data_IF_887426888619
#
_entry.id   IF_887426888619
#
_cell.length_a   1.000
_cell.length_b   1.000
_cell.length_c   1.000
_cell.angle_alpha   90.00
_cell.angle_beta   90.00
_cell.angle_gamma   90.00
#
_symmetry.space_group_name_H-M   'P 1'
#
loop_
_entity.id
_entity.type
_entity.pdbx_description
1 polymer ?
#
# COMPACT_ATOMS: atom_id res chain seq x y z
N UNK A 1 -57.45 -0.42 52.39
CA UNK A 1 -57.36 -0.03 53.80
C UNK A 1 -57.13 -1.11 54.79
N UNK A 2 -55.49 -1.37 55.40
CA UNK A 2 -55.39 -2.03 56.48
C UNK A 2 -54.62 -3.64 55.88
N UNK A 3 -53.43 -3.15 55.74
CA UNK A 3 -52.02 -3.15 56.86
C UNK A 3 -51.76 -4.92 57.07
N UNK A 4 -50.74 -5.66 56.65
CA UNK A 4 -49.24 -5.58 57.28
C UNK A 4 -48.70 -6.25 58.34
N UNK A 5 -47.97 -7.70 57.69
CA UNK A 5 -47.17 -8.13 58.78
C UNK A 5 -46.84 -8.63 57.84
N UNK A 6 -45.29 -7.95 58.03
CA UNK A 6 -43.79 -8.61 57.99
C UNK A 6 -43.07 -9.74 57.48
N UNK A 7 -41.80 -9.97 57.84
CA UNK A 7 -41.03 -10.90 56.90
C UNK A 7 -39.94 -12.12 57.21
N UNK A 8 -39.39 -12.96 56.71
CA UNK A 8 -38.07 -13.33 57.21
C UNK A 8 -37.50 -14.35 56.24
N UNK A 9 -36.15 -13.79 55.92
CA UNK A 9 -35.00 -13.23 54.93
C UNK A 9 -34.76 -14.72 53.71
N UNK A 10 -34.35 -14.57 52.44
CA UNK A 10 -33.99 -15.45 52.09
C UNK A 10 -31.61 -15.46 52.54
N UNK A 11 -31.25 -16.41 52.14
CA UNK A 11 -30.02 -16.40 51.60
C UNK A 11 -29.23 -18.05 51.77
N UNK A 12 -29.34 -18.67 50.40
CA UNK A 12 -28.16 -18.47 49.99
C UNK A 12 -26.77 -19.25 50.30
N UNK A 13 -26.29 -20.54 49.89
CA UNK A 13 -24.98 -20.78 49.14
C UNK A 13 -25.03 -22.12 48.39
N UNK A 14 -24.53 -21.74 47.32
CA UNK A 14 -24.70 -22.98 46.10
C UNK A 14 -22.72 -22.66 46.67
N UNK A 15 -21.95 -23.96 45.67
CA UNK A 15 -22.44 -24.69 44.19
C UNK A 15 -21.06 -25.58 43.88
N UNK A 16 -21.64 -26.34 42.86
CA UNK A 16 -20.29 -27.14 41.92
C UNK A 16 -20.30 -29.03 42.27
N UNK A 17 -20.29 -29.36 41.13
CA UNK A 17 -19.32 -28.85 40.22
C UNK A 17 -19.98 -29.79 38.80
N UNK A 18 -19.96 -29.26 37.95
CA UNK A 18 -19.87 -29.52 36.06
C UNK A 18 -18.99 -30.85 35.43
N UNK A 19 -19.57 -31.62 35.03
CA UNK A 19 -18.66 -32.32 34.19
C UNK A 19 -19.82 -32.46 33.01
N UNK A 20 -19.12 -31.53 32.11
CA UNK A 20 -18.11 -31.79 30.61
C UNK A 20 -18.43 -33.03 29.68
N UNK A 21 -19.06 -32.61 28.88
CA UNK A 21 -18.46 -33.23 27.25
C UNK A 21 -19.18 -32.65 26.20
N UNK A 22 -18.37 -31.51 25.62
CA UNK A 22 -18.08 -31.34 24.35
C UNK A 22 -18.33 -32.05 23.44
N UNK A 23 -19.11 -31.00 22.61
CA UNK A 23 -19.80 -31.85 21.21
C UNK A 23 -19.24 -30.69 20.18
N UNK A 24 -18.02 -30.49 19.34
CA UNK A 24 -17.23 -29.98 18.55
C UNK A 24 -18.11 -29.48 17.21
N UNK A 25 -18.10 -28.49 16.68
CA UNK A 25 -17.96 -28.15 15.19
C UNK A 25 -17.89 -26.78 15.06
N UNK A 26 -16.94 -25.84 15.25
CA UNK A 26 -16.62 -24.39 15.18
C UNK A 26 -15.68 -24.38 13.92
N UNK A 27 -16.21 -23.39 13.42
CA UNK A 27 -15.18 -22.14 12.29
C UNK A 27 -14.86 -22.90 11.13
N UNK A 28 -15.63 -22.81 10.37
CA UNK A 28 -14.93 -22.24 8.57
C UNK A 28 -15.25 -20.52 8.48
N UNK A 29 -14.85 -19.82 9.13
CA UNK A 29 -14.30 -18.72 8.63
C UNK A 29 -12.73 -18.58 8.11
N UNK A 30 -13.08 -18.57 6.75
CA UNK A 30 -12.09 -18.48 5.89
C UNK A 30 -11.03 -17.27 6.26
N UNK A 31 -10.64 -17.70 6.98
CA UNK A 31 -9.61 -16.23 7.24
C UNK A 31 -8.08 -16.23 6.36
N UNK A 32 -8.95 -15.27 5.00
CA UNK A 32 -7.92 -15.30 3.73
C UNK A 32 -7.13 -14.13 4.61
N UNK A 33 -6.27 -13.79 5.87
CA UNK A 33 -5.47 -13.36 6.00
C UNK A 33 -4.24 -13.74 5.60
N UNK A 34 -4.02 -13.42 4.20
CA UNK A 34 -2.77 -13.41 3.43
C UNK A 34 -1.92 -12.98 3.86
N UNK A 35 -0.67 -13.68 4.11
CA UNK A 35 0.10 -12.69 4.85
C UNK A 35 0.65 -11.91 3.95
N UNK A 36 0.63 -10.81 3.86
CA UNK A 36 1.43 -9.62 3.36
C UNK A 36 3.00 -9.64 3.35
N UNK A 37 3.95 -10.22 2.61
CA UNK A 37 5.23 -10.02 2.96
C UNK A 37 5.52 -8.74 3.01
N UNK A 38 6.09 -7.90 4.41
CA UNK A 38 6.40 -6.92 4.67
C UNK A 38 7.38 -6.07 3.57
N UNK A 39 6.44 -5.38 2.56
CA UNK A 39 6.52 -5.04 1.43
C UNK A 39 6.89 -3.63 1.59
N UNK A 40 8.11 -2.81 1.24
CA UNK A 40 8.54 -1.77 1.11
C UNK A 40 8.36 -0.92 1.07
N UNK A 41 6.73 -0.76 0.11
CA UNK A 41 5.71 -0.07 -0.20
C UNK A 41 4.65 -0.01 1.08
N UNK A 42 4.56 1.25 1.68
CA UNK A 42 3.45 1.35 2.58
C UNK A 42 2.04 1.69 1.95
N UNK A 43 1.99 1.38 0.28
CA UNK A 43 0.87 1.64 -0.24
C UNK A 43 0.65 0.28 -1.10
N UNK A 44 0.92 -0.88 -0.74
CA UNK A 44 0.81 -2.31 -0.53
C UNK A 44 -0.44 -2.62 0.34
N UNK A 45 -0.41 -1.78 1.42
CA UNK A 45 -0.95 -2.37 2.82
C UNK A 45 -2.57 -2.15 2.24
N UNK A 46 -2.99 -1.69 1.18
CA UNK A 46 -4.41 -1.56 0.78
C UNK A 46 -4.67 -2.18 -0.57
N UNK A 47 -6.25 -2.21 -0.49
CA UNK A 47 -6.59 -2.60 -1.73
C UNK A 47 -6.56 -1.91 -2.91
N UNK A 48 -5.87 -2.38 -4.50
CA UNK A 48 -5.69 -1.78 -5.46
C UNK A 48 -7.26 -0.94 -5.97
N UNK A 49 -7.32 0.53 -6.01
CA UNK A 49 -8.64 0.94 -6.93
C UNK A 49 -8.15 1.07 -8.59
N UNK A 50 -9.29 1.17 -9.42
CA UNK A 50 -9.47 0.71 -10.70
C UNK A 50 -8.12 2.10 -11.06
N UNK A 51 -8.11 3.35 -10.65
CA UNK A 51 -7.53 4.38 -10.88
C UNK A 51 -5.16 3.96 -10.59
N UNK A 52 -5.41 2.62 -9.97
CA UNK A 52 -3.82 2.95 -9.48
C UNK A 52 -3.34 1.49 -10.66
N UNK A 53 -4.54 1.03 -11.40
CA UNK A 53 -4.21 0.23 -12.63
C UNK A 53 -3.01 1.02 -13.70
N UNK A 54 -1.59 0.13 -13.92
CA UNK A 54 -1.53 0.86 -15.34
C UNK A 54 -2.02 0.40 -16.32
N UNK A 55 -2.61 1.91 -17.63
CA UNK A 55 -2.77 1.41 -19.11
C UNK A 55 -1.81 0.45 -19.32
N UNK A 56 -3.04 -0.72 -20.42
CA UNK A 56 -2.59 -1.87 -21.05
C UNK A 56 -1.65 -1.31 -21.86
N UNK A 57 -1.21 -0.32 -23.23
CA UNK A 57 -0.40 0.44 -23.72
C UNK A 57 1.51 0.13 -23.32
N UNK A 58 1.62 0.43 -21.47
CA UNK A 58 2.59 0.39 -21.00
C UNK A 58 3.23 -1.16 -20.81
N UNK A 59 4.43 -1.25 -21.74
CA UNK A 59 5.31 -2.72 -21.85
C UNK A 59 6.37 -2.52 -20.41
N UNK A 60 5.96 -3.33 -19.52
CA UNK A 60 7.06 -3.08 -18.55
C UNK A 60 8.11 -4.26 -18.64
N UNK A 61 9.33 -4.22 -17.79
CA UNK A 61 10.74 -4.75 -18.39
C UNK A 61 10.64 -6.07 -17.19
N UNK A 62 10.94 -6.94 -17.34
CA UNK A 62 11.02 -8.36 -16.52
C UNK A 62 11.49 -7.79 -15.22
N UNK A 63 10.69 -8.62 -14.35
CA UNK A 63 10.51 -8.31 -12.79
C UNK A 63 9.94 -7.49 -12.70
N UNK A 64 9.38 -6.32 -13.05
CA UNK A 64 8.19 -5.35 -12.59
C UNK A 64 7.08 -6.34 -12.77
N UNK A 65 5.99 -6.01 -11.56
CA UNK A 65 4.73 -6.26 -11.37
C UNK A 65 3.67 -5.74 -11.66
N UNK A 66 2.99 -5.78 -12.75
CA UNK A 66 1.71 -4.59 -13.25
C UNK A 66 1.04 -4.83 -11.59
N UNK A 67 0.63 -5.84 -11.38
CA UNK A 67 -0.63 -6.08 -10.29
C UNK A 67 -0.55 -5.08 -9.23
N UNK A 68 0.86 -5.10 -8.83
CA UNK A 68 1.32 -4.32 -7.80
C UNK A 68 1.17 -2.53 -8.33
N UNK A 69 0.46 -2.25 -9.07
CA UNK A 69 1.25 -0.75 -9.49
C UNK A 69 -0.11 0.04 -9.04
N UNK A 70 0.53 1.37 -8.05
CA UNK A 70 -0.12 2.38 -7.61
C UNK A 70 -0.39 3.52 -7.97
N UNK A 71 -1.51 4.65 -8.31
CA UNK A 71 -1.19 5.83 -8.82
C UNK A 71 -0.70 6.28 -7.51
N UNK A 72 0.34 7.61 -8.07
CA UNK A 72 0.46 7.82 -6.91
C UNK A 72 0.34 9.37 -6.96
N UNK A 73 0.50 9.89 -7.89
CA UNK A 73 -0.21 11.30 -8.35
C UNK A 73 0.16 11.90 -9.59
N UNK A 74 0.02 12.95 -10.19
CA UNK A 74 -0.38 13.45 -11.16
C UNK A 74 0.03 15.05 -11.37
N UNK A 75 0.71 15.15 -12.39
CA UNK A 75 1.38 16.87 -12.96
C UNK A 75 1.70 17.08 -14.05
N UNK A 76 0.90 17.76 -14.16
CA UNK A 76 1.69 18.71 -16.06
C UNK A 76 1.09 17.68 -16.96
N UNK A 77 -0.41 16.92 -17.15
CA UNK A 77 -0.99 15.96 -17.86
C UNK A 77 0.14 14.61 -17.59
N UNK A 78 0.65 14.52 -17.11
CA UNK A 78 1.49 13.45 -17.06
C UNK A 78 0.92 12.24 -15.23
N UNK A 79 0.57 11.12 -15.35
CA UNK A 79 0.24 10.39 -14.08
C UNK A 79 1.57 9.46 -14.01
N UNK A 80 1.89 9.56 -12.61
CA UNK A 80 3.00 8.75 -11.91
C UNK A 80 2.63 7.63 -11.12
N UNK A 81 3.27 6.22 -12.02
CA UNK A 81 2.74 5.42 -11.17
C UNK A 81 3.89 4.51 -10.35
N UNK A 82 4.31 3.99 -9.67
CA UNK A 82 5.06 2.87 -8.95
C UNK A 82 4.38 1.47 -9.12
N UNK A 83 5.41 0.60 -9.17
CA UNK A 83 5.50 -0.71 -8.81
C UNK A 83 6.41 -1.45 -8.59
N UNK A 84 6.36 -2.29 -7.83
CA UNK A 84 7.03 -3.64 -7.64
C UNK A 84 8.09 -3.79 -8.81
N UNK A 85 9.19 -3.92 -8.44
CA UNK A 85 10.56 -4.97 -9.07
C UNK A 85 11.08 -5.56 -8.27
N UNK A 86 11.55 -6.79 -8.63
CA UNK A 86 11.86 -7.94 -8.72
C UNK A 86 13.07 -8.09 -9.83
N UNK A 87 14.40 -8.25 -9.09
CA UNK A 87 15.76 -8.36 -10.05
C UNK A 87 15.94 -9.64 -10.02
N UNK A 88 16.71 -9.63 -11.17
CA UNK A 88 16.98 -11.50 -11.55
C UNK A 88 18.24 -11.82 -10.12
N UNK A 89 19.22 -11.10 -10.09
CA UNK A 89 19.86 -11.51 -8.47
C UNK A 89 19.70 -10.98 -7.52
N UNK A 90 18.60 -9.62 -7.42
CA UNK A 90 19.50 -8.41 -6.67
C UNK A 90 17.87 -8.17 -5.62
N UNK A 91 18.08 -7.33 -4.33
CA UNK A 91 17.12 -7.36 -3.61
C UNK A 91 15.94 -6.38 -4.28
N UNK A 92 14.69 -6.69 -4.05
CA UNK A 92 13.03 -6.55 -4.45
C UNK A 92 13.24 -4.52 -4.76
N UNK A 93 12.98 -4.16 -5.58
CA UNK A 93 12.89 -2.56 -5.75
C UNK A 93 11.70 -1.76 -5.95
N UNK A 94 11.72 -0.68 -6.90
CA UNK A 94 10.46 0.06 -7.52
C UNK A 94 11.21 0.05 -8.79
N UNK A 95 9.62 0.41 -9.80
CA UNK A 95 9.83 1.26 -10.70
C UNK A 95 8.92 2.32 -10.65
N UNK A 96 9.36 3.31 -11.48
CA UNK A 96 8.75 4.74 -11.55
C UNK A 96 8.07 4.39 -13.01
N UNK A 97 7.07 4.61 -13.02
CA UNK A 97 6.32 4.74 -14.80
C UNK A 97 5.63 6.00 -14.64
N UNK A 98 5.86 6.74 -15.50
CA UNK A 98 5.58 8.43 -15.76
C UNK A 98 4.27 7.66 -17.69
N UNK A 99 3.19 8.20 -17.39
CA UNK A 99 2.48 8.06 -18.73
C UNK A 99 1.73 9.37 -18.82
N UNK A 100 1.18 9.78 -20.11
CA UNK A 100 0.72 10.82 -20.36
C UNK A 100 -0.27 10.42 -21.26
N UNK A 101 -1.63 10.53 -20.82
CA UNK A 101 -3.10 10.21 -21.02
C UNK A 101 -3.24 10.68 -22.70
N UNK A 102 -3.00 12.15 -22.75
CA UNK A 102 -2.91 13.29 -24.24
C UNK A 102 -1.60 12.73 -25.72
N UNK A 103 -1.18 11.86 -25.21
CA UNK A 103 -0.16 11.37 -26.34
C UNK A 103 0.04 10.14 -26.39
N UNK A 104 -0.15 9.08 -24.66
CA UNK A 104 0.25 7.93 -25.49
C UNK A 104 1.71 7.50 -24.64
N UNK A 105 2.38 8.60 -24.56
CA UNK A 105 3.54 8.64 -24.08
C UNK A 105 4.04 7.73 -22.79
N UNK A 106 4.69 6.68 -22.64
CA UNK A 106 5.16 6.20 -21.37
C UNK A 106 6.86 6.36 -21.57
N UNK A 107 6.97 6.88 -20.40
CA UNK A 107 8.49 5.98 -19.81
C UNK A 107 8.70 5.49 -18.40
N UNK A 108 9.83 4.88 -18.35
CA UNK A 108 9.70 3.93 -17.01
C UNK A 108 11.35 3.97 -16.71
N UNK A 109 11.23 3.92 -15.70
CA UNK A 109 12.62 2.93 -15.16
C UNK A 109 12.71 2.67 -13.71
N UNK A 110 13.37 0.79 -13.23
CA UNK A 110 12.99 0.53 -12.67
C UNK A 110 14.98 -0.05 -11.78
N UNK A 111 14.79 0.41 -10.41
CA UNK A 111 15.75 -0.23 -9.57
C UNK A 111 15.90 -0.57 -8.16
N UNK A 112 16.41 -1.23 -7.70
CA UNK A 112 16.31 -1.99 -6.89
C UNK A 112 17.61 -1.18 -5.20
N UNK A 113 18.36 0.01 -5.89
CA UNK A 113 19.08 1.04 -5.06
C UNK A 113 18.29 2.25 -4.90
N UNK A 114 18.13 2.84 -3.69
CA UNK A 114 17.49 4.44 -3.47
C UNK A 114 18.78 5.29 -3.41
N UNK A 115 18.50 6.28 -3.56
CA UNK A 115 17.09 7.08 -4.30
C UNK A 115 17.01 6.65 -5.91
N UNK A 116 16.02 6.09 -6.50
CA UNK A 116 15.70 6.19 -7.80
C UNK A 116 15.66 7.17 -8.50
N UNK A 117 15.84 7.87 -9.60
CA UNK A 117 15.68 8.46 -10.03
C UNK A 117 16.04 8.47 -11.54
N UNK A 118 13.96 8.62 -12.43
CA UNK A 118 14.95 8.58 -13.70
C UNK A 118 14.73 10.29 -14.55
N UNK A 119 15.23 10.21 -15.71
CA UNK A 119 14.64 11.13 -16.69
C UNK A 119 13.78 10.90 -17.44
N UNK A 120 12.85 12.46 -17.72
CA UNK A 120 11.71 12.13 -18.74
C UNK A 120 12.23 12.76 -20.10
N UNK A 121 11.38 12.22 -21.25
CA UNK A 121 12.20 12.30 -22.38
C UNK A 121 11.85 14.51 -22.55
N UNK A 122 11.06 15.17 -21.70
CA UNK A 122 11.43 16.70 -22.14
C UNK A 122 12.29 16.70 -21.19
N UNK A 123 12.86 16.28 -20.83
CA UNK A 123 14.62 17.52 -19.81
C UNK A 123 14.22 17.68 -18.55
N UNK A 124 12.96 16.96 -17.80
CA UNK A 124 12.03 16.87 -16.73
C UNK A 124 13.25 15.46 -15.70
N UNK A 125 12.79 15.48 -14.68
CA UNK A 125 13.48 14.11 -13.73
C UNK A 125 12.39 13.77 -13.05
N UNK A 126 12.21 12.29 -12.25
CA UNK A 126 11.35 11.93 -11.23
C UNK A 126 12.04 10.96 -10.38
N UNK A 127 11.72 11.15 -9.20
CA UNK A 127 12.81 10.50 -8.27
C UNK A 127 11.61 9.70 -7.11
N UNK A 128 11.91 8.92 -7.52
CA UNK A 128 11.32 8.05 -5.64
C UNK A 128 12.03 8.54 -4.47
N UNK A 129 11.27 8.74 -3.33
CA UNK A 129 11.90 9.13 -2.41
C UNK A 129 11.25 7.97 -1.37
N UNK A 130 11.91 7.63 -0.22
CA UNK A 130 11.61 6.70 0.99
C UNK A 130 10.99 7.60 2.07
N UNK A 131 9.65 6.83 2.18
CA UNK A 131 8.75 7.42 3.02
C UNK A 131 9.45 8.14 4.52
N UNK A 132 9.39 9.38 4.36
CA UNK A 132 10.26 10.16 6.00
C UNK A 132 11.93 10.17 6.16
N UNK A 133 12.16 10.09 4.56
CA UNK A 133 13.55 10.30 3.68
C UNK A 133 13.17 11.92 4.20
N UNK A 134 15.01 12.47 4.28
CA UNK A 134 14.95 13.95 4.74
C UNK A 134 14.78 14.43 3.22
N UNK A 135 14.42 15.42 2.81
CA UNK A 135 13.80 16.26 1.39
C UNK A 135 15.09 17.14 1.38
N UNK A 136 16.06 17.44 2.44
CA UNK A 136 16.92 18.87 1.95
C UNK A 136 18.29 18.40 1.42
N UNK A 137 18.45 17.23 0.47
CA UNK A 137 19.14 16.80 0.02
C UNK A 137 19.06 16.65 -1.55
N UNK A 138 17.89 17.49 -1.72
CA UNK A 138 18.14 17.15 -3.21
C UNK A 138 18.46 19.11 -4.25
N UNK A 139 19.40 19.45 -4.78
CA UNK A 139 19.51 21.03 -5.08
C UNK A 139 18.58 20.96 -6.54
N UNK A 140 17.75 21.90 -6.22
CA UNK A 140 17.17 22.29 -7.98
C UNK A 140 15.82 22.28 -7.47
N UNK A 141 14.93 22.66 -8.62
CA UNK A 141 13.36 22.71 -8.18
C UNK A 141 13.00 21.91 -8.74
N UNK A 142 12.63 20.87 -7.49
CA UNK A 142 11.91 19.80 -7.05
C UNK A 142 10.08 20.12 -6.60
N UNK A 143 9.45 19.52 -7.18
CA UNK A 143 8.06 19.40 -6.71
C UNK A 143 7.73 18.40 -5.85
N UNK A 144 7.02 18.08 -4.93
CA UNK A 144 6.59 16.98 -4.26
C UNK A 144 5.43 16.82 -5.19
N UNK A 145 5.43 15.37 -5.24
CA UNK A 145 3.40 14.66 -6.18
C UNK A 145 3.06 14.07 -5.02
N UNK A 146 4.21 13.33 -4.02
CA UNK A 146 3.32 12.48 -2.95
C UNK A 146 4.75 12.11 -2.15
N UNK A 147 3.94 11.57 -1.07
CA UNK A 147 5.22 11.30 0.14
C UNK A 147 6.36 10.40 -0.14
N UNK A 148 6.03 9.43 -1.66
CA UNK A 148 6.95 8.74 -2.65
C UNK A 148 7.76 9.33 -3.63
N UNK A 149 6.96 10.34 -3.89
CA UNK A 149 7.72 10.83 -5.38
C UNK A 149 7.78 12.34 -5.22
N UNK A 150 9.06 12.86 -5.86
CA UNK A 150 9.59 14.25 -6.11
C UNK A 150 9.32 14.30 -8.27
N UNK A 151 9.20 15.34 -8.56
CA UNK A 151 8.72 15.73 -9.76
C UNK A 151 10.40 16.69 -10.24
N UNK A 152 11.35 17.07 -10.73
CA UNK A 152 11.66 18.56 -11.70
C UNK A 152 11.40 18.22 -12.76
N UNK A 153 10.58 19.63 -13.21
CA UNK A 153 10.02 19.76 -14.96
C UNK A 153 11.35 20.05 -15.33
N UNK A 154 11.49 19.81 -16.81
CA UNK A 154 12.35 20.22 -17.72
C UNK A 154 12.40 21.43 -18.00
N UNK A 155 13.54 22.12 -18.28
CA UNK A 155 14.02 23.31 -19.15
C UNK A 155 13.13 23.84 -20.41
#
# INVERSE_FOLDING_TARGET
>A
MTLLSAPTAPVRAAPARRAAALGAAVSMLFLLSACSPDSPFAARATAQAERDRLPVAIALPHGADAESSRLVGSRNGADFFLTAFTGDDGPDGVCIVVFRADSGESNLGCGALFPLTISTPHGGAVRYVEPGGDEEMIPGRWVRVSDELVVRDGD
#
